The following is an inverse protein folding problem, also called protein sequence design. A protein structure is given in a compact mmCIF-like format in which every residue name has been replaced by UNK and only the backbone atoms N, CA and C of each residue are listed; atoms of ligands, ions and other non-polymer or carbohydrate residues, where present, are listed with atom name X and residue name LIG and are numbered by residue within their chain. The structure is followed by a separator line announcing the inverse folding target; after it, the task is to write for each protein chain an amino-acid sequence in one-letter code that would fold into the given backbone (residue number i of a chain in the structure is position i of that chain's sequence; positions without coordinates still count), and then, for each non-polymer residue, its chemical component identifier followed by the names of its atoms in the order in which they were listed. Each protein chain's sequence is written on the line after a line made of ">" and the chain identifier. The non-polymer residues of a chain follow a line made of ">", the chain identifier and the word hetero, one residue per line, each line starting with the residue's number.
data_IF_271245598114
#
_entry.id   IF_271245598114
#
_cell.length_a   1.000
_cell.length_b   1.000
_cell.length_c   1.000
_cell.angle_alpha   90.00
_cell.angle_beta   90.00
_cell.angle_gamma   90.00
#
_symmetry.space_group_name_H-M   'P 1'
#
loop_
_entity.id
_entity.type
_entity.pdbx_description
1 polymer ?
#
# COMPACT_ATOMS: atom_id res chain seq x y z
N UNK A 1 -3.20 14.19 -22.69
CA UNK A 1 -3.73 15.70 -22.99
C UNK A 1 -3.38 16.55 -23.42
N UNK A 2 -2.95 17.42 -24.00
CA UNK A 2 -2.28 18.50 -23.90
C UNK A 2 -2.99 20.23 -24.32
N UNK A 3 -2.85 21.10 -22.92
CA UNK A 3 -3.14 22.56 -23.20
C UNK A 3 -2.14 23.33 -22.88
N UNK A 4 -2.91 24.74 -24.06
CA UNK A 4 -1.68 25.76 -23.88
C UNK A 4 -1.88 26.47 -23.31
N UNK A 5 -1.06 26.51 -22.10
CA UNK A 5 -0.92 27.91 -21.48
C UNK A 5 -0.01 29.07 -21.18
N UNK A 6 -0.45 30.32 -21.50
CA UNK A 6 0.44 31.52 -21.16
C UNK A 6 1.88 31.08 -23.19
N UNK A 7 0.98 30.42 -23.83
CA UNK A 7 2.14 30.20 -25.23
C UNK A 7 2.77 28.40 -24.73
N UNK A 8 2.71 28.38 -24.11
CA UNK A 8 3.43 26.96 -23.80
C UNK A 8 2.31 25.78 -23.85
N UNK A 9 2.73 24.80 -24.64
CA UNK A 9 2.27 23.80 -24.83
C UNK A 9 2.53 22.67 -23.48
N UNK A 10 1.75 22.60 -22.57
CA UNK A 10 1.70 21.47 -21.31
C UNK A 10 1.06 20.42 -21.70
N UNK A 11 1.81 19.29 -21.63
CA UNK A 11 1.06 18.01 -21.25
C UNK A 11 0.52 17.57 -19.81
N UNK A 12 -0.68 17.21 -19.79
CA UNK A 12 -1.27 16.70 -18.63
C UNK A 12 -1.37 15.50 -18.58
N UNK A 13 -1.04 14.74 -17.47
CA UNK A 13 -2.42 12.92 -17.10
C UNK A 13 -3.49 13.68 -16.71
N UNK A 14 -4.42 12.99 -17.07
CA UNK A 14 -6.15 13.02 -16.72
C UNK A 14 -6.18 11.91 -15.63
N UNK A 15 -6.32 11.59 -14.49
CA UNK A 15 -6.26 10.56 -13.80
C UNK A 15 -7.94 10.81 -13.12
N UNK A 16 -8.55 9.38 -13.08
CA UNK A 16 -10.11 9.31 -12.87
C UNK A 16 -9.97 8.45 -11.53
N UNK A 17 -10.29 9.02 -10.32
CA UNK A 17 -10.48 8.29 -9.53
C UNK A 17 -11.21 7.35 -9.30
N UNK A 18 -11.98 6.22 -8.88
CA UNK A 18 -12.57 5.04 -8.78
C UNK A 18 -13.15 5.35 -8.08
N UNK A 19 -13.32 5.63 -7.09
CA UNK A 19 -14.29 6.15 -5.92
C UNK A 19 -14.17 7.67 -5.53
N UNK A 20 -15.40 8.08 -6.43
CA UNK A 20 -16.14 9.03 -6.86
C UNK A 20 -15.90 9.57 -8.07
N UNK A 21 -16.91 10.26 -8.82
CA UNK A 21 -17.10 11.26 -10.05
C UNK A 21 -15.92 12.25 -10.16
N UNK A 22 -14.70 12.07 -9.51
CA UNK A 22 -13.44 12.95 -9.41
C UNK A 22 -12.63 12.81 -10.63
N UNK A 23 -12.23 14.01 -11.42
CA UNK A 23 -11.13 13.90 -11.90
C UNK A 23 -10.20 14.92 -12.06
N UNK A 24 -9.27 13.87 -11.67
CA UNK A 24 -7.62 14.80 -11.41
C UNK A 24 -6.99 15.32 -12.87
N UNK A 25 -6.53 16.41 -12.80
CA UNK A 25 -5.25 16.58 -14.20
C UNK A 25 -4.00 17.41 -13.25
N UNK A 26 -3.23 16.47 -13.58
CA UNK A 26 -1.84 16.76 -13.45
C UNK A 26 -0.66 17.17 -14.48
N UNK A 27 -0.34 18.32 -14.42
CA UNK A 27 1.13 18.88 -15.98
C UNK A 27 1.96 17.44 -15.79
N UNK A 28 2.46 17.23 -16.16
CA UNK A 28 3.59 16.02 -17.04
C UNK A 28 4.33 16.38 -15.91
N UNK A 29 5.00 17.66 -16.12
CA UNK A 29 6.40 18.32 -15.86
C UNK A 29 6.30 18.08 -13.73
N UNK A 30 5.24 17.92 -13.06
CA UNK A 30 4.71 17.90 -11.62
C UNK A 30 4.51 16.62 -11.29
N UNK A 31 4.51 15.63 -11.96
CA UNK A 31 4.47 14.10 -11.45
C UNK A 31 5.24 13.56 -10.48
N UNK A 32 6.31 13.55 -10.92
CA UNK A 32 7.25 12.91 -9.50
C UNK A 32 7.37 14.39 -8.49
N UNK A 33 7.15 15.56 -8.33
CA UNK A 33 6.58 16.09 -7.61
C UNK A 33 5.61 15.99 -6.60
N UNK A 34 4.19 15.71 -7.01
CA UNK A 34 2.81 15.37 -6.48
C UNK A 34 2.98 13.69 -5.82
N UNK A 35 3.94 12.92 -6.25
CA UNK A 35 3.92 11.58 -5.83
C UNK A 35 3.06 10.68 -6.39
N UNK A 36 2.72 10.80 -7.57
CA UNK A 36 2.11 9.78 -8.43
C UNK A 36 3.01 8.47 -8.57
N UNK A 37 2.55 7.32 -8.02
CA UNK A 37 3.89 6.20 -9.13
C UNK A 37 2.61 5.25 -9.43
N UNK A 38 3.18 4.67 -10.06
CA UNK A 38 2.64 3.53 -11.48
C UNK A 38 2.22 2.10 -10.02
N UNK A 39 1.24 1.79 -10.39
CA UNK A 39 0.91 0.59 -9.79
C UNK A 39 2.22 -0.79 -9.42
N UNK A 40 2.78 -1.56 -9.00
CA UNK A 40 3.88 -2.57 -8.60
C UNK A 40 3.09 -3.20 -9.84
N UNK A 41 4.25 -3.69 -11.01
CA UNK A 41 4.15 -4.75 -11.79
C UNK A 41 4.35 -5.98 -11.03
N UNK A 42 4.83 -7.01 -12.25
CA UNK A 42 4.78 -8.39 -11.25
C UNK A 42 6.02 -8.64 -10.60
N UNK A 43 6.80 -7.75 -10.56
CA UNK A 43 8.25 -7.55 -9.93
C UNK A 43 8.24 -7.73 -8.43
N UNK A 44 7.53 -6.15 -8.23
CA UNK A 44 6.78 -5.60 -7.23
C UNK A 44 5.88 -6.66 -5.81
N UNK A 45 4.92 -7.13 -6.81
CA UNK A 45 4.39 -8.19 -6.97
C UNK A 45 4.76 -9.45 -5.91
N UNK A 46 6.02 -9.95 -6.33
CA UNK A 46 6.64 -10.73 -5.69
C UNK A 46 7.58 -10.43 -5.00
N UNK A 47 8.33 -9.43 -4.95
CA UNK A 47 8.66 -8.53 -3.80
C UNK A 47 7.60 -8.28 -2.14
N UNK A 48 6.55 -7.89 -2.73
CA UNK A 48 5.53 -8.04 -1.50
C UNK A 48 4.98 -9.19 -0.88
N UNK A 49 4.89 -10.79 -1.85
CA UNK A 49 5.03 -12.06 -1.48
C UNK A 49 5.68 -12.40 -0.98
N UNK A 50 7.25 -12.37 -1.22
CA UNK A 50 8.12 -12.48 -0.39
C UNK A 50 8.29 -12.05 1.15
N UNK A 51 8.42 -10.36 1.01
CA UNK A 51 7.96 -10.18 2.44
C UNK A 51 7.15 -10.35 3.31
N UNK A 52 5.54 -10.73 2.92
CA UNK A 52 4.62 -11.45 3.72
C UNK A 52 5.18 -12.92 4.18
N UNK A 53 5.94 -13.76 3.60
CA UNK A 53 6.44 -15.05 4.11
C UNK A 53 7.25 -15.12 4.75
N UNK A 54 8.26 -13.76 4.51
CA UNK A 54 9.59 -13.53 4.87
C UNK A 54 9.21 -13.98 6.73
N UNK A 55 10.29 -14.95 7.58
CA UNK A 55 10.47 -15.82 8.82
C UNK A 55 10.24 -13.78 9.99
N UNK A 56 9.72 -13.79 10.95
CA UNK A 56 9.74 -12.58 11.86
C UNK A 56 11.06 -12.80 12.60
N UNK A 57 11.46 -11.24 12.43
CA UNK A 57 12.58 -10.89 12.80
C UNK A 57 11.98 -10.10 14.30
N UNK A 58 12.85 -10.36 15.37
CA UNK A 58 12.27 -10.06 16.44
C UNK A 58 12.30 -8.29 16.64
N UNK A 59 11.60 -7.76 16.55
CA UNK A 59 11.43 -6.06 16.54
C UNK A 59 11.87 -5.72 18.16
N UNK A 60 11.88 -4.38 18.22
CA UNK A 60 12.63 -3.80 19.47
C UNK A 60 11.71 -3.64 20.04
N UNK A 61 11.87 -3.91 21.99
CA UNK A 61 10.43 -4.02 22.89
C UNK A 61 9.99 -2.71 23.23
N UNK A 62 10.22 -1.57 22.17
CA UNK A 62 9.33 -0.10 22.88
C UNK A 62 8.06 -0.11 22.00
N UNK A 63 6.84 -0.14 22.09
CA UNK A 63 5.60 -0.12 21.63
C UNK A 63 5.76 1.21 20.67
N UNK A 64 5.67 2.51 21.83
CA UNK A 64 6.09 3.83 21.29
C UNK A 64 6.29 3.84 19.98
N UNK A 65 8.20 3.51 19.68
CA UNK A 65 8.08 3.52 18.90
C UNK A 65 8.52 3.08 17.74
N UNK A 66 7.97 1.56 17.70
CA UNK A 66 7.15 0.97 16.63
C UNK A 66 6.05 1.14 16.07
N UNK A 67 4.89 1.91 16.89
CA UNK A 67 3.86 2.60 16.47
C UNK A 67 3.99 3.85 15.76
N UNK A 68 5.36 4.65 15.88
CA UNK A 68 5.46 5.98 15.27
C UNK A 68 5.78 5.69 14.00
N UNK A 69 7.20 4.42 13.95
CA UNK A 69 7.65 4.07 12.75
C UNK A 69 6.81 3.37 11.23
N UNK A 70 5.71 2.66 12.26
CA UNK A 70 4.81 2.01 11.28
C UNK A 70 3.79 3.09 10.28
N UNK A 71 3.53 4.23 11.47
CA UNK A 71 2.76 5.12 11.00
C UNK A 71 3.59 5.99 10.05
N UNK A 72 4.77 5.99 10.29
CA UNK A 72 5.44 6.78 9.12
C UNK A 72 5.96 6.01 7.63
N UNK A 73 5.87 4.77 7.74
CA UNK A 73 6.17 3.82 6.29
C UNK A 73 4.90 3.72 6.11
N UNK A 74 3.45 3.99 6.76
CA UNK A 74 2.02 3.81 6.01
C UNK A 74 2.33 5.40 5.05
N UNK A 75 2.45 5.85 6.10
CA UNK A 75 2.14 7.70 5.11
C UNK A 75 3.24 7.43 4.09
N UNK A 76 4.61 6.95 3.85
CA UNK A 76 5.03 6.85 2.89
C UNK A 76 4.65 6.59 1.47
N UNK A 77 3.32 5.91 1.60
CA UNK A 77 3.18 4.64 0.58
C UNK A 77 4.08 3.78 -0.03
N UNK A 78 4.97 3.36 0.26
CA UNK A 78 5.73 2.38 -0.35
C UNK A 78 5.00 0.65 0.55
N UNK A 79 4.83 0.40 -0.69
CA UNK A 79 3.36 -1.16 -0.93
C UNK A 79 4.27 -2.17 0.15
N UNK A 80 5.70 -2.09 0.07
CA UNK A 80 6.77 -2.89 0.82
C UNK A 80 6.78 -2.80 1.90
N UNK A 81 6.82 -1.67 2.68
CA UNK A 81 6.91 -1.07 4.16
C UNK A 81 5.73 -1.77 4.55
N UNK A 82 4.43 -1.47 3.42
CA UNK A 82 2.86 -1.28 3.95
C UNK A 82 2.95 -3.11 3.89
N UNK A 83 3.47 -4.13 3.36
CA UNK A 83 3.61 -5.67 3.73
C UNK A 83 4.39 -5.80 4.64
N UNK A 84 5.21 -5.36 5.31
CA UNK A 84 5.73 -5.47 6.41
C UNK A 84 5.06 -5.31 7.72
N UNK A 85 4.29 -3.75 8.00
CA UNK A 85 3.45 -3.79 8.71
C UNK A 85 2.43 -4.75 8.88
N UNK A 86 1.80 -5.26 8.05
CA UNK A 86 0.91 -6.05 7.78
C UNK A 86 0.92 -7.68 8.12
N UNK A 87 2.51 -8.09 7.58
CA UNK A 87 2.85 -9.10 8.33
C UNK A 87 3.31 -9.35 10.00
N UNK A 88 3.40 -8.50 10.69
CA UNK A 88 3.93 -8.10 11.29
C UNK A 88 2.86 -8.27 12.74
N UNK A 89 2.02 -7.41 12.11
CA UNK A 89 0.35 -6.60 13.24
C UNK A 89 -0.29 -8.14 13.09
N UNK A 90 -0.46 -8.58 11.92
CA UNK A 90 -1.03 -10.25 11.76
C UNK A 90 -0.52 -10.79 12.80
N UNK A 91 0.90 -11.41 12.64
CA UNK A 91 1.77 -12.25 13.52
C UNK A 91 1.04 -11.85 14.75
N UNK A 92 0.98 -10.94 15.22
CA UNK A 92 1.20 -10.13 16.30
C UNK A 92 -0.35 -10.54 17.27
N UNK A 93 -0.82 -10.20 16.12
CA UNK A 93 -2.90 -10.32 16.64
C UNK A 93 -3.42 -11.58 17.14
N UNK A 94 -2.52 -12.99 16.56
CA UNK A 94 -2.72 -14.36 16.66
C UNK A 94 -1.66 -14.48 17.79
N UNK A 95 -0.98 -14.17 17.99
CA UNK A 95 0.29 -14.74 19.36
C UNK A 95 -0.17 -13.56 20.35
N UNK A 96 -0.60 -12.70 20.76
CA UNK A 96 -1.29 -11.69 21.90
C UNK A 96 -2.27 -10.44 21.85
N UNK A 97 -2.21 -10.49 20.73
CA UNK A 97 -3.53 -9.57 19.87
C UNK A 97 -2.98 -8.10 20.18
N UNK A 98 -4.02 -7.42 19.45
CA UNK A 98 -3.48 -5.72 19.06
C UNK A 98 -4.33 -4.58 20.13
N UNK A 99 -3.52 -3.48 19.87
CA UNK A 99 -4.29 -2.27 20.47
C UNK A 99 -5.30 -2.33 19.72
N UNK A 100 -6.25 -1.05 20.09
CA UNK A 100 -7.31 -0.52 19.32
C UNK A 100 -6.39 0.38 18.05
N UNK A 101 -5.46 1.00 17.94
CA UNK A 101 -4.76 1.67 17.52
C UNK A 101 -4.01 0.35 16.46
N UNK A 102 -2.96 -0.26 16.72
CA UNK A 102 -2.93 -1.22 16.22
C UNK A 102 -4.02 -1.84 15.25
N UNK A 103 -5.30 -2.27 15.11
CA UNK A 103 -6.24 -2.89 14.78
C UNK A 103 -6.49 -2.04 13.66
N UNK A 104 -6.73 -0.64 14.01
CA UNK A 104 -6.89 0.30 12.89
C UNK A 104 -6.29 0.55 11.89
N UNK A 105 -4.56 0.32 12.26
CA UNK A 105 -3.35 0.44 11.37
C UNK A 105 -3.30 -0.48 10.41
N UNK A 106 -3.52 -1.66 11.23
CA UNK A 106 -3.30 -3.27 10.49
C UNK A 106 -4.78 -3.38 9.35
N UNK A 107 -5.73 -3.15 9.96
CA UNK A 107 -6.78 -2.73 8.75
C UNK A 107 -6.53 -1.80 7.31
N UNK A 108 -6.35 -0.65 7.65
CA UNK A 108 -5.81 0.25 7.04
C UNK A 108 -5.13 -0.01 5.83
N UNK A 109 -3.84 -0.83 6.59
CA UNK A 109 -2.07 -0.97 5.71
C UNK A 109 -3.04 -2.80 4.67
N UNK A 110 -3.67 -3.21 5.63
CA UNK A 110 -4.44 -4.30 4.61
C UNK A 110 -5.42 -4.00 3.62
N UNK A 111 -6.17 -2.48 3.79
CA UNK A 111 -6.82 -2.21 2.24
C UNK A 111 -5.69 -1.73 1.67
N UNK A 112 -4.63 -1.29 2.05
CA UNK A 112 -3.93 -0.39 0.70
C UNK A 112 -3.24 -1.51 -0.22
N UNK A 113 -2.61 -3.04 0.75
CA UNK A 113 -2.47 -3.99 0.21
C UNK A 113 -3.70 -4.58 -1.11
N UNK A 114 -4.91 -4.89 -0.80
CA UNK A 114 -5.60 -5.26 -1.31
C UNK A 114 -5.80 -4.54 -2.63
N UNK A 115 -6.26 -3.25 -2.69
CA UNK A 115 -6.46 -1.99 -3.38
C UNK A 115 -5.19 -2.67 -4.44
N UNK A 116 -4.03 -2.56 -3.98
CA UNK A 116 -2.78 -2.44 -5.09
C UNK A 116 -2.77 -3.90 -5.80
N UNK A 117 -2.98 -4.89 -5.32
CA UNK A 117 -3.19 -6.24 -5.52
C UNK A 117 -4.26 -6.29 -6.17
N UNK A 118 -5.63 -5.70 -6.01
CA UNK A 118 -6.69 -5.38 -7.40
C UNK A 118 -6.27 -5.24 -8.25
N UNK A 119 -5.69 -3.86 -8.40
CA UNK A 119 -5.23 -2.83 -9.53
C UNK A 119 -4.14 -3.75 -10.40
N UNK A 120 -3.21 -4.25 -9.69
CA UNK A 120 -1.65 -5.26 -9.80
C UNK A 120 -2.15 -6.29 -10.92
N UNK A 121 -3.11 -6.81 -10.74
CA UNK A 121 -3.37 -8.46 -11.18
C UNK A 121 -4.81 -7.86 -11.98
N UNK A 122 -5.39 -6.81 -11.81
CA UNK A 122 -6.57 -6.99 -12.82
C UNK A 122 -7.57 -7.90 -12.32
N UNK A 123 -7.81 -7.93 -10.64
CA UNK A 123 -8.60 -8.88 -10.13
C UNK A 123 -9.55 -7.94 -8.81
N UNK A 124 -11.13 -8.66 -8.90
CA UNK A 124 -11.65 -8.17 -7.80
C UNK A 124 -10.80 -8.08 -6.49
N UNK A 125 -11.11 -7.04 -5.81
CA UNK A 125 -11.06 -6.98 -3.83
C UNK A 125 -11.17 -7.98 -3.17
N UNK A 126 -12.53 -8.77 -4.06
CA UNK A 126 -12.50 -10.04 -2.69
C UNK A 126 -11.42 -10.97 -2.94
N UNK A 127 -11.39 -11.03 -3.89
CA UNK A 127 -10.44 -11.91 -4.68
C UNK A 127 -8.91 -11.66 -3.99
N UNK A 128 -8.46 -10.48 -3.89
CA UNK A 128 -7.18 -9.90 -3.69
C UNK A 128 -7.13 -10.25 -2.49
N UNK A 129 -8.16 -9.81 -1.66
CA UNK A 129 -8.09 -9.92 0.03
C UNK A 129 -8.07 -11.55 0.21
N UNK A 130 -8.95 -12.46 -0.70
CA UNK A 130 -8.74 -14.08 -0.30
C UNK A 130 -7.30 -14.32 -0.44
N UNK A 131 -6.45 -13.84 -1.24
CA UNK A 131 -5.13 -14.23 -1.83
C UNK A 131 -4.10 -13.98 -0.59
N UNK A 132 -4.61 -12.81 -0.24
CA UNK A 132 -3.87 -12.14 0.58
C UNK A 132 -4.03 -12.55 2.20
N UNK A 133 -4.81 -13.38 2.23
CA UNK A 133 -5.48 -14.12 3.44
C UNK A 133 -4.50 -15.60 3.42
N UNK A 134 -4.47 -15.97 2.40
CA UNK A 134 -4.06 -17.73 1.97
C UNK A 134 -2.84 -17.27 2.35
N UNK A 135 -2.19 -15.94 1.90
CA UNK A 135 -0.41 -15.94 1.81
C UNK A 135 0.03 -15.60 3.02
N UNK A 136 -0.71 -15.26 3.92
CA UNK A 136 -1.00 -15.15 5.35
C UNK A 136 -1.00 -16.12 6.23
N UNK A 137 -1.70 -17.03 5.95
CA UNK A 137 -2.03 -18.25 6.24
C UNK A 137 -0.83 -19.16 6.28
N UNK A 138 -0.37 -18.94 5.31
CA UNK A 138 0.83 -20.28 4.89
C UNK A 138 1.69 -19.38 5.44
N UNK A 139 2.05 -18.37 6.18
CA UNK A 139 3.12 -17.85 6.43
C UNK A 139 3.49 -18.23 8.05
N UNK A 140 2.27 -18.16 8.61
CA UNK A 140 2.33 -18.47 10.04
C UNK A 140 2.84 -19.63 10.25
#
# INVERSE_FOLDING_TARGET
>A
MTRTIKGEQIEYLVLKVADGDMTVQIPSSKLEYVGVRDVVGQEGLDQVFQVLRAPHTEEPTNWARRFKANQEKLISGDIIKVAEIVRDLWRREQDRGLSAGEKRMLTRARRVLVDELSLAQNTDDEKAASILDEVLAAAS
#
